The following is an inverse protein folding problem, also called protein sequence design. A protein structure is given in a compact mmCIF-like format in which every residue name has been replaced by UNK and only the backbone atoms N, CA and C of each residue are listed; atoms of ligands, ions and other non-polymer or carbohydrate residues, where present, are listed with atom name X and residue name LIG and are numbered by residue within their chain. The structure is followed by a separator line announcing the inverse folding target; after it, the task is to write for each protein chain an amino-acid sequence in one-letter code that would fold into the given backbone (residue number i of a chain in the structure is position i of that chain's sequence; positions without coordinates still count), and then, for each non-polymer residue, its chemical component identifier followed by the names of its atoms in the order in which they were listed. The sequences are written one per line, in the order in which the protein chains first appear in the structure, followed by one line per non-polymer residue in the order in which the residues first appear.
data_IF_638173649295
#
_entry.id   IF_638173649295
#
_cell.length_a   1.000
_cell.length_b   1.000
_cell.length_c   1.000
_cell.angle_alpha   90.00
_cell.angle_beta   90.00
_cell.angle_gamma   90.00
#
_symmetry.space_group_name_H-M   'P 1'
#
loop_
_entity.id
_entity.type
_entity.pdbx_description
1 polymer ?
#
# COMPACT_ATOMS: atom_id res chain seq x y z
N UNK A 1 -13.87 21.59 14.36
CA UNK A 1 -12.27 21.31 13.77
C UNK A 1 -11.75 21.07 15.14
N UNK A 2 -12.34 21.90 16.26
CA UNK A 2 -11.71 21.57 17.86
C UNK A 2 -11.15 20.14 18.09
N UNK A 3 -12.47 19.16 17.85
CA UNK A 3 -12.20 17.88 18.29
C UNK A 3 -10.96 17.43 17.78
N UNK A 4 -11.34 17.57 15.56
CA UNK A 4 -9.90 16.80 14.99
C UNK A 4 -8.62 17.18 15.43
N UNK A 5 -8.36 18.33 15.99
CA UNK A 5 -7.12 18.51 16.89
C UNK A 5 -6.97 17.83 17.97
N UNK A 6 -7.57 17.21 18.71
CA UNK A 6 -7.94 16.55 19.82
C UNK A 6 -7.96 15.09 19.76
N UNK A 7 -7.56 14.48 18.00
CA UNK A 7 -7.47 13.06 17.82
C UNK A 7 -8.97 12.62 17.60
N UNK A 8 -9.96 13.72 17.81
CA UNK A 8 -11.70 13.09 18.34
C UNK A 8 -12.28 12.91 16.53
N UNK A 9 -11.88 12.00 15.76
CA UNK A 9 -12.00 11.67 14.25
C UNK A 9 -13.61 11.78 14.45
N UNK A 10 -14.47 11.31 15.55
CA UNK A 10 -15.80 10.82 15.82
C UNK A 10 -16.38 9.44 15.54
N UNK A 11 -17.41 9.06 15.30
CA UNK A 11 -17.67 7.61 15.48
C UNK A 11 -17.85 6.97 13.79
N UNK A 12 -17.18 6.00 13.57
CA UNK A 12 -17.75 5.51 12.34
C UNK A 12 -18.93 5.35 11.57
N UNK A 13 -19.47 5.65 10.46
CA UNK A 13 -20.73 5.49 9.81
C UNK A 13 -20.74 4.55 9.74
N UNK A 14 -19.72 3.66 9.06
CA UNK A 14 -19.71 2.02 8.79
C UNK A 14 -19.83 1.08 9.68
N UNK A 15 -19.36 1.74 10.98
CA UNK A 15 -19.15 0.67 12.13
C UNK A 15 -19.47 1.33 13.24
N UNK A 16 -21.23 1.14 13.67
CA UNK A 16 -21.38 2.08 14.86
C UNK A 16 -20.95 2.02 15.69
N UNK A 17 -20.89 2.71 16.80
CA UNK A 17 -19.55 2.60 18.16
C UNK A 17 -18.03 2.16 18.07
N UNK A 18 -17.31 3.03 17.08
CA UNK A 18 -15.81 2.77 17.03
C UNK A 18 -15.73 3.77 16.54
N UNK A 19 -14.57 4.69 17.23
CA UNK A 19 -13.97 5.59 16.98
C UNK A 19 -13.37 5.53 15.20
N UNK A 20 -13.40 6.50 14.63
CA UNK A 20 -12.38 6.30 13.62
C UNK A 20 -11.08 6.38 13.68
N UNK A 21 -10.86 7.06 14.57
CA UNK A 21 -9.17 6.81 15.11
C UNK A 21 -8.47 5.81 15.35
N UNK A 22 -8.99 4.85 16.50
CA UNK A 22 -8.99 3.18 16.09
C UNK A 22 -9.02 2.29 15.03
N UNK A 23 -9.78 2.24 14.16
CA UNK A 23 -9.60 2.30 12.60
C UNK A 23 -8.75 2.55 11.58
N UNK A 24 -8.09 3.99 11.95
CA UNK A 24 -7.31 4.61 10.91
C UNK A 24 -5.77 4.10 10.93
N UNK A 25 -5.59 4.46 12.58
CA UNK A 25 -4.30 4.80 13.11
C UNK A 25 -3.63 3.14 12.59
N UNK A 26 -3.91 2.07 13.09
CA UNK A 26 -3.06 0.97 12.67
C UNK A 26 -2.94 0.77 11.38
N UNK A 27 -3.78 1.45 10.68
CA UNK A 27 -3.58 1.50 8.85
C UNK A 27 -2.78 2.22 8.42
N UNK A 28 -2.56 3.94 9.30
CA UNK A 28 -1.56 4.56 8.78
C UNK A 28 -0.18 3.98 9.35
N UNK A 29 -0.16 3.32 10.37
CA UNK A 29 1.18 2.57 10.96
C UNK A 29 1.72 1.35 9.82
N UNK A 30 0.83 0.84 9.49
CA UNK A 30 1.27 -0.03 7.86
C UNK A 30 1.75 0.62 7.11
N UNK A 31 1.33 1.95 6.43
CA UNK A 31 1.77 2.81 5.30
C UNK A 31 2.79 3.40 5.47
N UNK A 32 2.53 4.02 6.65
CA UNK A 32 4.18 4.53 6.90
C UNK A 32 5.31 3.34 7.07
N UNK A 33 5.41 2.70 7.82
CA UNK A 33 6.26 1.20 7.57
C UNK A 33 6.63 1.06 5.96
N UNK A 34 5.63 0.66 4.88
CA UNK A 34 5.90 0.88 3.71
C UNK A 34 6.59 1.68 3.25
N UNK A 35 6.27 2.89 3.48
CA UNK A 35 7.13 4.24 2.56
C UNK A 35 8.33 4.35 3.40
N UNK A 36 8.58 4.04 4.59
CA UNK A 36 9.77 4.29 5.43
C UNK A 36 10.77 3.03 4.11
N UNK A 37 10.21 1.65 4.41
CA UNK A 37 11.01 0.51 3.88
C UNK A 37 11.67 1.22 2.75
N UNK A 38 10.61 1.67 1.65
CA UNK A 38 10.84 2.46 0.09
C UNK A 38 12.17 3.59 0.21
N UNK A 39 11.54 4.51 1.47
CA UNK A 39 13.06 5.48 1.50
C UNK A 39 14.14 5.13 1.96
N UNK A 40 14.72 4.07 2.53
CA UNK A 40 15.44 3.26 3.49
C UNK A 40 15.80 2.69 1.77
N UNK A 41 16.03 2.21 0.83
CA UNK A 41 16.05 1.63 -0.53
C UNK A 41 16.39 2.92 -1.13
N UNK A 42 15.75 3.72 -0.80
CA UNK A 42 15.70 5.14 -2.38
C UNK A 42 17.35 5.71 -1.54
N UNK A 43 17.61 6.08 -0.23
CA UNK A 43 18.65 6.46 0.22
C UNK A 43 20.08 5.60 0.15
N UNK A 44 20.10 4.12 -0.07
CA UNK A 44 20.50 3.09 0.06
C UNK A 44 21.72 2.99 -1.43
N UNK A 45 20.83 3.00 -2.26
CA UNK A 45 21.04 3.38 -3.53
C UNK A 45 21.11 4.69 -4.27
N UNK A 46 20.76 5.67 -3.97
CA UNK A 46 20.20 7.18 -4.70
C UNK A 46 21.47 7.80 -4.44
N UNK A 47 21.68 8.08 -2.56
CA UNK A 47 23.08 8.78 -1.86
C UNK A 47 24.13 8.52 -2.62
N UNK A 48 24.33 6.85 -2.20
CA UNK A 48 26.20 6.20 -3.26
C UNK A 48 25.98 6.59 -4.55
N UNK A 49 24.78 6.45 -5.09
CA UNK A 49 24.85 6.51 -6.77
C UNK A 49 25.29 8.33 -7.20
N UNK A 50 24.83 8.83 -6.26
CA UNK A 50 24.53 10.28 -6.68
C UNK A 50 25.68 11.05 -6.39
N UNK A 51 26.54 10.46 -5.10
CA UNK A 51 28.10 10.65 -4.60
C UNK A 51 28.82 10.33 -5.50
N UNK A 52 29.11 8.83 -5.86
CA UNK A 52 29.90 8.68 -6.73
C UNK A 52 29.79 9.44 -8.36
N UNK A 53 28.69 9.50 -9.22
CA UNK A 53 28.49 10.64 -10.42
C UNK A 53 28.96 11.55 -10.16
N UNK A 54 28.61 12.12 -9.09
CA UNK A 54 29.57 14.21 -8.66
C UNK A 54 31.14 13.88 -9.02
N UNK A 55 31.59 12.78 -8.44
CA UNK A 55 33.41 12.70 -9.13
C UNK A 55 33.66 12.49 -10.38
N UNK A 56 32.61 11.93 -11.36
CA UNK A 56 33.10 11.52 -12.81
C UNK A 56 32.33 12.52 -13.62
N UNK A 57 32.01 13.59 -12.83
CA UNK A 57 31.23 14.90 -13.82
C UNK A 57 32.22 15.11 -14.97
N UNK A 58 31.36 15.73 -16.19
CA UNK A 58 32.25 15.19 -17.29
C UNK A 58 32.74 14.89 -17.69
N UNK A 59 31.80 12.97 -17.42
CA UNK A 59 32.50 12.16 -18.34
C UNK A 59 31.01 11.56 -18.56
N UNK A 60 31.65 10.66 -20.13
CA UNK A 60 30.35 10.05 -20.34
C UNK A 60 29.23 9.57 -19.38
N UNK A 61 29.45 9.15 -18.61
CA UNK A 61 28.75 8.02 -17.50
C UNK A 61 27.97 8.73 -16.70
N UNK A 62 28.27 10.18 -16.28
CA UNK A 62 27.57 11.04 -15.96
C UNK A 62 26.46 11.01 -16.18
N UNK A 63 25.85 11.79 -17.75
CA UNK A 63 24.66 12.05 -18.67
C UNK A 63 24.50 10.55 -18.46
N UNK A 64 24.48 10.05 -19.01
CA UNK A 64 23.88 8.27 -19.00
C UNK A 64 23.76 7.80 -17.66
N UNK A 65 23.74 8.00 -16.39
CA UNK A 65 23.44 7.42 -15.19
C UNK A 65 21.98 8.42 -14.78
N UNK A 66 22.29 9.49 -15.21
CA UNK A 66 20.98 10.38 -14.54
C UNK A 66 19.92 9.74 -16.09
N UNK A 67 20.58 9.94 -17.16
CA UNK A 67 19.03 9.80 -18.04
C UNK A 67 18.77 8.05 -17.89
N UNK A 68 19.41 7.15 -17.75
CA UNK A 68 18.63 6.06 -17.03
C UNK A 68 18.01 5.98 -15.67
N UNK A 69 18.60 6.88 -14.72
CA UNK A 69 17.39 7.01 -13.29
C UNK A 69 16.54 7.92 -13.71
N UNK A 70 16.50 8.68 -14.94
CA UNK A 70 14.98 9.36 -15.50
C UNK A 70 13.90 8.55 -16.45
N UNK A 71 14.69 7.77 -16.94
CA UNK A 71 14.02 6.38 -18.20
C UNK A 71 13.23 6.07 -16.82
N UNK A 72 13.76 5.05 -15.96
CA UNK A 72 13.27 4.66 -14.94
C UNK A 72 11.91 4.93 -14.02
N UNK A 73 12.03 6.32 -13.55
CA UNK A 73 11.18 7.31 -13.14
C UNK A 73 10.05 7.55 -14.20
N UNK A 74 10.67 7.71 -15.17
CA UNK A 74 9.68 7.78 -16.65
C UNK A 74 8.04 6.51 -16.35
N UNK A 75 8.61 5.31 -15.91
CA UNK A 75 7.70 4.16 -16.24
C UNK A 75 6.52 4.46 -14.67
N UNK A 76 5.48 4.45 -15.60
CA UNK A 76 4.38 4.63 -14.51
C UNK A 76 4.53 3.78 -13.07
N UNK A 77 4.47 3.91 -11.60
CA UNK A 77 4.07 2.90 -10.85
C UNK A 77 3.12 1.39 -11.01
N UNK A 78 1.81 1.61 -11.84
CA UNK A 78 1.25 0.90 -12.44
C UNK A 78 1.75 -0.28 -13.44
N UNK A 79 3.03 -0.03 -13.82
CA UNK A 79 3.59 -0.64 -14.73
C UNK A 79 4.96 -1.26 -13.99
N UNK A 80 5.18 -0.31 -12.92
CA UNK A 80 6.65 -0.87 -12.30
C UNK A 80 6.31 -2.04 -11.40
N UNK A 81 4.88 -2.05 -10.70
CA UNK A 81 4.37 -3.55 -9.91
C UNK A 81 4.32 -4.68 -10.26
N UNK A 82 3.87 -4.83 -11.59
CA UNK A 82 3.97 -6.46 -12.27
C UNK A 82 5.19 -6.63 -12.55
N UNK A 83 5.77 -5.91 -12.93
CA UNK A 83 7.48 -6.28 -13.39
C UNK A 83 8.08 -6.15 -12.11
N UNK A 84 8.46 -5.73 -11.27
CA UNK A 84 8.96 -6.12 -9.65
C UNK A 84 8.18 -7.69 -8.85
N UNK A 85 7.20 -7.90 -9.30
CA UNK A 85 6.55 -8.86 -9.35
C UNK A 85 7.04 -10.25 -10.29
N UNK A 86 7.08 -9.94 -11.14
CA UNK A 86 7.03 -10.59 -12.17
C UNK A 86 9.40 -10.61 -11.62
N UNK A 87 9.76 -9.62 -11.36
CA UNK A 87 11.53 -10.14 -11.59
C UNK A 87 11.77 -11.12 -9.93
N UNK A 88 10.93 -10.67 -9.29
CA UNK A 88 11.56 -11.15 -7.61
C UNK A 88 10.93 -12.30 -7.04
N UNK A 89 9.17 -12.46 -7.64
CA UNK A 89 8.42 -13.30 -7.38
C UNK A 89 8.26 -14.99 -8.05
N UNK A 90 8.40 -14.20 -9.57
CA UNK A 90 8.22 -15.41 -10.29
C UNK A 90 9.60 -15.77 -11.06
N UNK A 91 10.70 -15.08 -10.88
CA UNK A 91 12.15 -15.29 -11.75
C UNK A 91 13.21 -15.65 -10.37
N UNK A 92 13.15 -14.85 -9.40
CA UNK A 92 13.79 -15.05 -8.85
C UNK A 92 13.64 -16.10 -7.23
N UNK A 93 12.09 -15.92 -6.94
CA UNK A 93 11.54 -16.40 -6.15
C UNK A 93 11.85 -16.28 -4.70
N UNK A 94 12.65 -15.11 -4.44
CA UNK A 94 12.94 -14.20 -3.30
C UNK A 94 11.78 -14.08 -2.33
N UNK A 95 10.97 -13.56 -2.83
CA UNK A 95 10.10 -12.90 -2.25
C UNK A 95 8.41 -13.25 -2.29
N UNK A 96 7.79 -13.66 -1.66
CA UNK A 96 5.86 -14.01 -1.41
C UNK A 96 5.11 -12.96 -2.21
N UNK A 97 4.48 -13.20 -3.65
CA UNK A 97 3.91 -12.51 -4.76
C UNK A 97 3.20 -11.19 -3.85
N UNK A 98 2.29 -11.46 -3.05
CA UNK A 98 1.15 -10.57 -2.35
C UNK A 98 1.29 -10.94 -0.86
N UNK A 99 0.60 -9.71 -0.34
CA UNK A 99 0.01 -9.89 1.21
C UNK A 99 0.85 -9.33 2.27
N UNK A 100 0.73 -8.80 3.24
CA UNK A 100 1.40 -8.56 4.50
C UNK A 100 1.84 -9.54 5.58
N UNK A 101 3.20 -9.12 6.12
CA UNK A 101 3.34 -9.91 7.22
C UNK A 101 4.44 -9.00 8.12
N UNK A 102 4.35 -7.60 8.21
CA UNK A 102 5.41 -6.50 8.64
C UNK A 102 5.99 -6.39 8.30
N UNK A 103 6.80 -5.33 9.13
CA UNK A 103 7.89 -4.52 8.76
C UNK A 103 9.29 -5.43 8.28
N UNK A 104 9.41 -6.50 9.31
CA UNK A 104 10.32 -7.54 9.27
C UNK A 104 10.52 -9.12 8.08
N UNK A 105 8.94 -8.58 7.51
CA UNK A 105 8.54 -9.82 6.73
C UNK A 105 9.59 -10.10 5.26
N UNK A 106 9.87 -10.53 4.32
CA UNK A 106 10.22 -10.50 3.07
C UNK A 106 9.57 -9.79 1.69
N UNK A 107 8.10 -10.12 2.51
CA UNK A 107 6.64 -9.66 1.41
C UNK A 107 7.08 -8.02 1.81
N UNK A 108 7.79 -6.99 2.34
CA UNK A 108 8.13 -5.63 2.33
C UNK A 108 8.86 -4.98 0.97
N UNK A 109 9.88 -6.03 0.88
CA UNK A 109 10.81 -5.88 0.00
C UNK A 109 10.78 -5.19 -1.45
N UNK A 110 9.80 -5.73 -1.90
CA UNK A 110 8.48 -6.16 -3.44
C UNK A 110 8.05 -4.52 -3.30
N UNK A 111 7.21 -3.82 -2.22
CA UNK A 111 7.20 -2.67 -2.68
C UNK A 111 7.71 -1.60 -1.93
N UNK A 112 8.54 -1.71 -1.33
CA UNK A 112 10.17 -1.12 -1.13
C UNK A 112 10.97 -0.39 -2.04
N UNK A 113 10.70 -1.62 -2.83
CA UNK A 113 11.71 -1.20 -4.34
C UNK A 113 10.53 -0.66 -5.71
N UNK A 114 9.54 -0.89 -5.62
CA UNK A 114 8.92 -0.55 -6.42
C UNK A 114 8.38 1.01 -6.26
N UNK A 115 8.59 1.52 -4.68
CA UNK A 115 8.78 2.42 -4.46
C UNK A 115 9.97 3.34 -4.58
N UNK A 116 10.53 2.48 -4.37
CA UNK A 116 11.62 3.34 -3.95
C UNK A 116 12.45 3.63 -5.50
N UNK A 117 12.47 3.03 -6.68
CA UNK A 117 13.12 3.04 -7.37
C UNK A 117 13.09 4.58 -7.99
N UNK A 118 11.59 5.54 -8.05
CA UNK A 118 11.67 6.52 -8.69
C UNK A 118 12.27 7.65 -7.42
N UNK A 119 12.32 7.36 -6.31
CA UNK A 119 13.34 7.96 -5.14
C UNK A 119 14.19 8.27 -5.23
N UNK A 120 15.15 7.08 -5.93
CA UNK A 120 16.53 6.82 -6.13
C UNK A 120 17.17 7.79 -7.53
N UNK A 121 16.14 7.75 -8.55
CA UNK A 121 16.18 8.89 -8.98
C UNK A 121 16.37 10.35 -8.64
N UNK A 122 14.86 10.50 -8.14
CA UNK A 122 15.65 11.71 -7.21
C UNK A 122 16.42 11.93 -6.40
N UNK A 123 16.64 11.54 -5.86
CA UNK A 123 17.98 11.18 -4.44
C UNK A 123 19.42 11.51 -5.09
N UNK A 124 19.73 10.51 -6.17
CA UNK A 124 20.71 10.55 -6.53
C UNK A 124 21.07 11.96 -7.32
N UNK A 125 20.51 12.54 -7.95
CA UNK A 125 20.06 13.61 -8.87
C UNK A 125 20.25 15.01 -7.44
N UNK A 126 19.65 15.38 -6.50
CA UNK A 126 20.27 16.07 -5.52
C UNK A 126 21.17 16.07 -4.90
N UNK A 127 21.32 14.45 -4.32
CA UNK A 127 23.11 14.12 -4.20
C UNK A 127 23.96 14.70 -4.81
N UNK A 128 23.77 14.27 -6.10
CA UNK A 128 24.55 14.73 -7.62
C UNK A 128 24.95 16.37 -7.17
N UNK A 129 23.77 16.98 -7.02
CA UNK A 129 24.26 18.66 -7.47
C UNK A 129 24.35 19.28 -6.30
N UNK A 130 24.05 18.66 -4.92
CA UNK A 130 24.57 19.12 -3.55
C UNK A 130 26.23 18.64 -3.22
N UNK A 131 26.64 17.21 -3.76
CA UNK A 131 28.02 16.92 -3.85
C UNK A 131 29.10 18.00 -5.09
N UNK A 132 28.59 18.08 -6.23
CA UNK A 132 29.02 19.51 -6.88
C UNK A 132 28.94 20.82 -6.11
N UNK A 133 28.17 21.33 -5.74
CA UNK A 133 28.32 22.78 -5.24
C UNK A 133 29.04 22.67 -3.94
N UNK A 134 29.66 21.53 -2.78
CA UNK A 134 30.23 21.62 -2.21
C UNK A 134 32.04 21.33 -2.29
N UNK A 135 31.83 20.56 -3.62
CA UNK A 135 33.28 20.35 -3.93
C UNK A 135 34.11 21.48 -4.83
N UNK A 136 33.00 22.61 -5.74
CA UNK A 136 33.49 23.76 -5.68
C UNK A 136 33.90 24.56 -5.22
N UNK A 137 34.02 24.30 -3.38
CA UNK A 137 34.57 25.24 -2.28
C UNK A 137 35.72 25.70 -1.72
N UNK A 138 36.01 26.35 -1.58
CA UNK A 138 37.43 27.07 -1.12
C UNK A 138 38.29 26.10 -0.08
N UNK A 139 37.26 26.12 0.75
CA UNK A 139 37.49 25.06 2.11
C UNK A 139 38.21 23.98 1.51
N UNK A 140 37.33 22.94 0.26
CA UNK A 140 38.08 22.07 -0.22
C UNK A 140 39.14 22.22 -1.12
N UNK A 141 39.39 22.91 -1.62
CA UNK A 141 40.96 23.29 -2.33
C UNK A 141 42.16 23.85 -1.35
N UNK A 142 41.48 24.49 0.05
CA UNK A 142 42.53 24.74 0.86
C UNK A 142 42.93 22.90 1.88
N UNK A 143 42.27 22.32 1.78
CA UNK A 143 42.43 21.01 2.11
C UNK A 143 42.81 20.23 1.73
N UNK A 144 42.48 20.16 0.30
CA UNK A 144 43.47 19.57 -0.64
C UNK A 144 44.99 19.72 -0.61
N UNK A 145 45.13 20.94 -0.59
CA UNK A 145 46.30 22.05 -0.35
C UNK A 145 47.35 21.42 0.63
N UNK A 146 46.81 21.58 1.79
CA UNK A 146 46.89 20.66 3.14
C UNK A 146 47.67 19.38 3.46
N UNK A 147 47.57 18.49 2.08
CA UNK A 147 47.69 17.31 2.22
C UNK A 147 46.62 16.17 2.59
N UNK A 148 45.53 16.59 2.43
CA UNK A 148 44.58 15.66 3.26
C UNK A 148 44.37 14.72 2.12
N UNK A 149 44.34 13.16 2.31
CA UNK A 149 43.75 12.59 1.33
C UNK A 149 42.28 12.44 1.03
N UNK A 150 42.34 12.00 -0.49
CA UNK A 150 40.57 12.27 -1.20
C UNK A 150 39.75 11.76 -0.64
N UNK A 151 40.07 10.51 -0.01
CA UNK A 151 38.86 9.84 1.56
C UNK A 151 38.80 10.71 2.32
N UNK A 152 39.89 11.29 3.28
CA UNK A 152 39.05 11.91 4.39
C UNK A 152 38.49 13.18 4.11
N UNK A 153 38.97 14.10 2.48
CA UNK A 153 38.29 15.01 2.51
C UNK A 153 36.71 14.50 1.68
N UNK A 154 36.33 13.87 0.84
CA UNK A 154 35.15 12.91 0.64
C UNK A 154 34.35 13.06 2.24
N UNK A 155 34.39 12.08 2.61
CA UNK A 155 33.82 11.66 3.67
C UNK A 155 34.03 12.47 4.66
N UNK A 156 34.56 13.19 5.13
CA UNK A 156 34.78 14.32 6.95
C UNK A 156 34.64 15.72 5.90
N UNK A 157 34.43 16.26 5.16
CA UNK A 157 34.20 17.15 4.25
C UNK A 157 33.05 17.83 3.02
N UNK A 158 33.06 16.72 2.21
CA UNK A 158 32.18 16.52 0.90
C UNK A 158 30.80 16.03 1.47
N UNK A 159 30.98 14.90 1.99
CA UNK A 159 29.49 13.89 2.31
C UNK A 159 28.45 14.49 3.86
N UNK A 160 29.58 14.95 4.26
CA UNK A 160 29.34 15.77 5.42
C UNK A 160 28.26 17.08 5.66
N UNK A 161 28.56 17.97 4.20
CA UNK A 161 27.95 19.36 3.71
C UNK A 161 26.98 19.01 3.16
N UNK A 162 27.17 17.96 1.98
CA UNK A 162 26.30 17.69 1.21
C UNK A 162 24.99 16.86 1.25
N UNK A 163 24.87 16.30 2.82
CA UNK A 163 23.94 15.59 3.54
C UNK A 163 22.93 17.06 3.88
N UNK A 164 23.39 18.20 4.37
CA UNK A 164 22.70 19.05 4.94
C UNK A 164 21.17 18.94 4.31
N UNK A 165 21.04 19.70 2.76
CA UNK A 165 19.86 20.04 1.82
C UNK A 165 18.84 18.42 1.33
N UNK A 166 20.30 17.36 1.61
CA UNK A 166 19.22 16.15 1.65
C UNK A 166 18.38 15.43 2.98
N UNK A 167 18.42 16.05 4.26
CA UNK A 167 18.24 15.73 5.16
C UNK A 167 16.72 16.73 5.12
N UNK A 168 16.80 18.01 4.25
CA UNK A 168 15.32 18.81 4.18
C UNK A 168 15.00 18.29 3.08
N UNK A 169 14.98 17.66 1.92
CA UNK A 169 14.44 16.83 1.04
C UNK A 169 13.97 15.63 1.12
N UNK A 170 14.43 15.08 2.01
CA UNK A 170 14.10 13.41 2.79
C UNK A 170 12.70 13.40 3.28
N UNK A 171 12.15 15.30 3.80
CA UNK A 171 11.00 14.75 4.25
C UNK A 171 9.40 15.05 2.83
N UNK A 172 10.18 16.06 1.83
CA UNK A 172 9.54 16.04 0.75
C UNK A 172 9.28 14.49 -0.13
N UNK A 173 10.02 13.83 -0.06
CA UNK A 173 10.22 12.79 -0.88
C UNK A 173 9.56 11.86 -0.21
N UNK A 174 9.71 11.67 1.41
CA UNK A 174 8.75 10.41 1.92
C UNK A 174 6.98 10.93 2.10
N UNK A 175 6.90 12.04 1.95
CA UNK A 175 5.17 13.04 1.59
C UNK A 175 5.28 12.76 0.21
N UNK A 176 5.62 13.02 -0.64
CA UNK A 176 5.74 12.25 -1.72
C UNK A 176 5.05 11.00 -2.40
N UNK A 177 5.92 9.65 -1.38
CA UNK A 177 5.90 8.55 -1.61
C UNK A 177 4.41 8.44 -0.79
N UNK A 178 3.75 8.87 0.60
CA UNK A 178 2.48 8.69 0.78
C UNK A 178 1.42 8.77 -0.18
N UNK A 179 1.65 9.91 -0.82
CA UNK A 179 0.83 10.21 -2.27
C UNK A 179 0.63 9.02 -3.34
N UNK A 180 1.84 8.51 -3.10
CA UNK A 180 1.93 7.24 -4.45
C UNK A 180 1.90 5.85 -4.08
N UNK A 181 1.72 5.78 -2.51
CA UNK A 181 1.66 4.25 -2.07
C UNK A 181 0.28 3.80 -2.21
N UNK A 182 -0.52 4.63 -2.32
CA UNK A 182 -2.18 3.93 -2.04
C UNK A 182 -2.57 2.99 -3.14
N UNK A 183 -1.60 3.14 -4.66
CA UNK A 183 -1.76 2.15 -5.94
C UNK A 183 -0.75 1.03 -5.20
N UNK A 184 0.26 1.02 -4.27
CA UNK A 184 0.84 -0.32 -4.44
C UNK A 184 -0.05 -0.74 -3.45
N UNK A 185 -0.02 -0.48 -2.00
CA UNK A 185 -0.45 -1.24 -1.43
C UNK A 185 -2.49 -1.49 -1.95
N UNK A 186 -2.67 -1.08 -2.23
CA UNK A 186 -4.39 -1.86 -3.48
C UNK A 186 -4.15 -3.07 -4.04
N UNK A 187 -2.54 -3.12 -4.91
CA UNK A 187 -2.28 -3.95 -6.14
C UNK A 187 -1.55 -4.73 -4.72
N UNK A 188 -0.69 -4.59 -3.83
CA UNK A 188 -0.43 -6.13 -3.66
C UNK A 188 -0.87 -6.67 -2.21
N UNK A 189 -2.00 -6.10 -1.70
CA UNK A 189 -3.24 -6.30 -1.12
C UNK A 189 -2.66 -6.30 0.36
N UNK A 190 -1.85 -4.69 0.66
CA UNK A 190 -1.09 -4.51 1.92
C UNK A 190 -2.56 -3.37 2.35
N UNK A 191 -2.66 -3.77 4.46
CA UNK A 191 -3.80 -2.97 5.10
C UNK A 191 -3.71 -1.73 5.10
N UNK A 192 -3.33 -1.18 3.88
CA UNK A 192 -2.85 0.40 4.29
C UNK A 192 -3.82 1.16 4.45
N UNK A 193 -3.80 2.46 4.26
CA UNK A 193 -4.66 3.38 4.10
C UNK A 193 -5.15 3.63 3.25
N UNK A 194 -4.44 3.02 2.02
CA UNK A 194 -5.11 3.29 0.81
C UNK A 194 -6.00 2.24 0.36
N UNK A 195 -5.31 0.75 0.94
CA UNK A 195 -6.48 -0.07 0.34
C UNK A 195 -7.65 0.16 1.24
N UNK A 196 -7.85 0.61 2.50
CA UNK A 196 -9.01 1.20 3.16
C UNK A 196 -9.63 2.19 2.73
N UNK A 197 -9.57 3.08 1.99
CA UNK A 197 -9.92 4.25 1.46
C UNK A 197 -10.99 4.06 0.14
N UNK A 198 -10.08 3.14 -0.67
CA UNK A 198 -10.46 2.38 -1.98
C UNK A 198 -11.94 1.52 -1.47
N UNK A 199 -11.75 0.90 -0.17
CA UNK A 199 -12.80 -0.68 -0.06
C UNK A 199 -13.86 0.52 0.45
N UNK A 200 -13.71 1.05 1.24
CA UNK A 200 -14.94 2.36 1.32
C UNK A 200 -15.82 3.16 0.29
N UNK A 201 -14.84 3.40 -0.32
CA UNK A 201 -15.85 4.06 -1.92
C UNK A 201 -16.61 2.84 -2.75
N UNK A 202 -15.44 1.97 -3.06
CA UNK A 202 -16.22 0.74 -3.81
C UNK A 202 -17.86 -0.13 -3.26
N UNK A 203 -17.48 -0.11 -1.92
CA UNK A 203 -17.81 -0.68 -1.32
C UNK A 203 -19.04 0.03 0.01
N UNK A 204 -19.94 0.98 -0.56
CA UNK A 204 -20.30 1.61 0.28
C UNK A 204 -21.87 0.61 1.07
N UNK A 205 -22.51 -0.41 0.28
CA UNK A 205 -23.66 -0.97 0.95
C UNK A 205 -24.02 -2.17 1.72
N UNK A 206 -22.92 -2.84 1.60
CA UNK A 206 -22.69 -4.18 2.58
C UNK A 206 -23.10 -3.99 4.05
N UNK A 207 -22.35 -2.32 4.80
CA UNK A 207 -22.36 -2.43 6.11
C UNK A 207 -23.58 -1.94 6.41
N UNK A 208 -24.09 -0.85 5.72
CA UNK A 208 -25.77 -0.76 6.25
C UNK A 208 -26.70 -1.95 6.00
N UNK A 209 -26.20 -3.02 5.42
CA UNK A 209 -27.65 -4.14 5.70
C UNK A 209 -27.21 -4.76 6.60
N UNK A 210 -25.98 -5.37 6.84
CA UNK A 210 -26.06 -6.18 8.22
C UNK A 210 -26.22 -6.03 9.61
N UNK A 211 -26.68 -4.55 9.96
CA UNK A 211 -26.98 -3.99 11.12
C UNK A 211 -28.46 -3.60 11.76
N UNK A 212 -29.09 -4.11 9.92
CA UNK A 212 -30.80 -3.76 10.46
C UNK A 212 -31.54 -5.12 11.18
N UNK A 213 -30.81 -5.59 12.03
CA UNK A 213 -31.62 -6.47 12.89
C UNK A 213 -32.85 -7.64 11.73
N UNK A 214 -32.72 -7.03 10.68
CA UNK A 214 -33.75 -7.43 9.88
C UNK A 214 -33.01 -9.22 8.74
N UNK A 215 -32.20 -9.14 9.25
CA UNK A 215 -31.89 -10.28 7.90
C UNK A 215 -31.92 -11.81 8.68
N UNK A 216 -32.54 -12.19 7.03
CA UNK A 216 -33.38 -13.62 7.66
C UNK A 216 -31.81 -14.83 7.38
N UNK A 217 -31.65 -14.87 8.14
CA UNK A 217 -30.04 -16.16 7.81
C UNK A 217 -31.00 -17.03 7.58
N UNK A 218 -30.64 -17.80 6.20
CA UNK A 218 -31.01 -19.10 5.48
C UNK A 218 -30.08 -19.84 5.85
N UNK A 219 -29.55 -20.61 7.11
CA UNK A 219 -29.34 -22.24 7.33
C UNK A 219 -29.51 -23.68 6.54
N UNK A 220 -28.83 -23.56 5.49
CA UNK A 220 -29.16 -25.13 5.01
C UNK A 220 -28.34 -26.30 5.66
N UNK A 221 -29.76 -27.23 6.58
CA UNK A 221 -29.02 -28.20 7.86
C UNK A 221 -29.11 -29.36 6.31
N UNK A 222 -28.04 -29.98 6.40
CA UNK A 222 -27.95 -31.41 5.74
C UNK A 222 -28.57 -32.30 6.70
N UNK A 223 -29.27 -32.89 6.43
CA UNK A 223 -29.63 -34.12 7.34
C UNK A 223 -29.52 -35.81 7.08
N UNK A 224 -28.59 -36.58 7.61
CA UNK A 224 -28.23 -37.79 7.34
C UNK A 224 -29.31 -38.43 8.46
N UNK A 225 -29.83 -39.16 7.75
CA UNK A 225 -29.83 -40.67 6.48
C UNK A 225 -30.84 -40.00 5.36
N UNK A 226 -30.45 -40.32 4.23
CA UNK A 226 -31.22 -40.00 2.82
C UNK A 226 -31.50 -38.30 2.45
N UNK A 227 -31.21 -37.82 1.86
CA UNK A 227 -31.44 -36.86 0.95
C UNK A 227 -32.29 -36.10 1.07
N UNK A 228 -32.23 -35.53 2.73
CA UNK A 228 -33.48 -34.78 2.58
C UNK A 228 -32.68 -32.85 3.42
N UNK A 229 -32.51 -32.49 2.35
CA UNK A 229 -31.93 -30.55 2.63
C UNK A 229 -32.97 -29.92 3.68
N UNK A 230 -32.85 -29.37 4.79
CA UNK A 230 -33.68 -28.62 5.23
C UNK A 230 -33.45 -27.11 5.25
N UNK A 231 -33.89 -26.20 4.79
CA UNK A 231 -33.69 -25.10 4.45
C UNK A 231 -34.20 -24.23 5.21
N UNK A 232 -33.93 -23.88 6.77
CA UNK A 232 -34.45 -22.97 8.34
C UNK A 232 -33.75 -21.50 7.56
N UNK A 233 -34.95 -20.99 7.94
CA UNK A 233 -35.07 -19.29 7.78
C UNK A 233 -35.48 -18.80 9.04
N UNK A 234 -34.04 -18.34 9.43
CA UNK A 234 -34.37 -17.30 10.86
C UNK A 234 -34.29 -16.21 11.39
N UNK A 235 -35.30 -15.40 11.57
CA UNK A 235 -35.19 -13.83 12.18
C UNK A 235 -34.35 -14.13 13.94
N UNK A 236 -33.64 -13.24 14.22
CA UNK A 236 -33.57 -12.88 15.32
C UNK A 236 -34.32 -12.61 16.55
N UNK A 237 -35.89 -12.83 16.16
CA UNK A 237 -37.00 -12.61 16.73
C UNK A 237 -37.82 -13.83 16.66
N UNK A 238 -37.54 -15.19 15.74
CA UNK A 238 -38.72 -15.77 15.04
C UNK A 238 -37.99 -16.65 14.31
N UNK A 239 -38.39 -17.93 14.50
CA UNK A 239 -37.93 -18.74 13.89
C UNK A 239 -39.01 -19.55 12.89
N UNK A 240 -38.83 -19.62 11.30
CA UNK A 240 -40.14 -20.16 10.77
C UNK A 240 -39.40 -21.46 10.25
N UNK A 241 -39.34 -23.08 10.09
CA UNK A 241 -38.82 -24.03 9.72
C UNK A 241 -40.24 -24.70 8.36
N UNK A 242 -38.99 -24.71 7.36
CA UNK A 242 -39.73 -25.26 6.22
C UNK A 242 -39.69 -26.98 6.03
N UNK A 243 -40.28 -28.14 6.06
CA UNK A 243 -39.54 -29.40 6.27
C UNK A 243 -39.87 -29.87 4.65
N UNK A 244 -40.62 -29.17 3.11
CA UNK A 244 -40.87 -30.10 2.47
C UNK A 244 -40.70 -29.01 1.40
N UNK A 245 -39.94 -29.69 0.03
CA UNK A 245 -39.73 -28.74 -1.30
C UNK A 245 -40.85 -28.47 -1.88
N UNK A 246 -41.81 -29.54 -1.90
CA UNK A 246 -42.76 -29.63 -2.88
C UNK A 246 -44.37 -29.02 -2.37
N UNK A 247 -43.73 -28.28 -1.30
CA UNK A 247 -45.61 -26.99 -1.10
C UNK A 247 -44.77 -25.51 -1.41
N UNK A 248 -44.48 -25.57 -2.91
CA UNK A 248 -44.53 -24.20 -3.44
C UNK A 248 -46.33 -23.55 -4.02
N UNK A 249 -46.92 -23.62 -2.75
CA UNK A 249 -48.08 -23.36 -2.83
C UNK A 249 -48.04 -21.83 -2.60
N UNK A 250 -47.06 -20.68 -3.38
CA UNK A 250 -47.75 -19.04 -2.82
C UNK A 250 -49.35 -18.94 -2.32
N UNK A 251 -48.85 -19.26 -0.42
CA UNK A 251 -50.21 -18.59 -0.13
C UNK A 251 -50.40 -18.04 1.23
N UNK A 252 -48.38 -18.49 1.44
CA UNK A 252 -48.65 -17.46 3.40
C UNK A 252 -47.39 -16.96 3.08
N UNK A 253 -46.85 -16.36 1.74
CA UNK A 253 -46.28 -14.90 2.11
C UNK A 253 -47.01 -13.37 2.52
N UNK A 254 -47.00 -12.55 3.55
CA UNK A 254 -47.78 -11.18 3.79
C UNK A 254 -47.99 -10.39 2.42
N UNK A 255 -48.45 -9.87 1.85
CA UNK A 255 -49.17 -9.35 0.98
C UNK A 255 -48.29 -7.75 1.03
N UNK A 256 -46.95 -7.61 1.46
CA UNK A 256 -46.26 -6.75 1.79
C UNK A 256 -44.69 -6.68 1.40
N UNK A 257 -44.56 -7.30 0.15
CA UNK A 257 -43.39 -7.15 -0.64
C UNK A 257 -43.72 -6.79 -1.92
N UNK A 258 -43.55 -5.24 -1.78
CA UNK A 258 -43.48 -4.44 -3.10
C UNK A 258 -42.71 -4.58 -4.29
N UNK A 259 -43.73 -4.88 -5.34
CA UNK A 259 -42.74 -4.90 -6.58
C UNK A 259 -41.11 -4.50 -6.48
N UNK A 260 -40.24 -5.26 -6.45
CA UNK A 260 -38.94 -5.18 -6.80
C UNK A 260 -38.06 -6.36 -6.94
N UNK A 261 -37.55 -6.55 -8.15
CA UNK A 261 -37.00 -7.66 -9.12
C UNK A 261 -36.27 -8.90 -8.27
N UNK A 262 -36.63 -9.85 -8.73
CA UNK A 262 -36.39 -11.09 -8.75
C UNK A 262 -34.82 -11.35 -9.03
N UNK A 263 -34.64 -11.54 -7.61
CA UNK A 263 -32.79 -12.24 -7.75
C UNK A 263 -32.86 -14.23 -7.98
N UNK A 264 -32.70 -14.31 -9.32
CA UNK A 264 -32.31 -15.74 -9.40
C UNK A 264 -30.59 -15.73 -9.01
N UNK A 265 -30.66 -16.34 -7.48
CA UNK A 265 -29.42 -16.85 -6.97
C UNK A 265 -29.52 -18.33 -7.90
N UNK A 266 -28.42 -18.04 -8.91
CA UNK A 266 -27.68 -19.28 -9.68
C UNK A 266 -26.24 -19.93 -8.64
N UNK A 267 -27.41 -21.43 -8.54
CA UNK A 267 -25.61 -22.01 -7.98
C UNK A 267 -24.97 -22.66 -8.84
N UNK A 268 -23.59 -22.18 -8.36
CA UNK A 268 -22.77 -23.68 -9.61
C UNK A 268 -22.85 -24.67 -8.92
N UNK A 269 -23.50 -25.49 -9.55
CA UNK A 269 -23.26 -27.38 -9.51
C UNK A 269 -21.72 -27.60 -9.01
N UNK A 270 -21.62 -28.15 -7.84
CA UNK A 270 -20.21 -28.75 -7.66
C UNK A 270 -20.26 -30.36 -8.50
N UNK A 271 -19.63 -30.36 -9.26
CA UNK A 271 -19.82 -31.84 -10.11
C UNK A 271 -18.68 -32.67 -9.32
N UNK A 272 -19.16 -33.86 -9.04
CA UNK A 272 -18.12 -35.31 -8.32
C UNK A 272 -18.30 -35.08 -7.13
#
# INVERSE_FOLDING_TARGET
MWGVLHGDFGESYRFRGRPVSELLFPKMWVSFQVNLAALIVSLSIGLPLGFFIAHRQGTWQDPAVVTIALVLMSIPIMISIPLTLWGLCLKLQLVPCSGWGGFFDLRIITPAITLGIPGVAGLARFMRASTLDVLGQDFIRTAKAKGLSSVTVDVRHVLKNAMIPIVTLMAFVLAGMFVTSFIVEFILGIPGVGHFTIDSIFNPRRANHNDDGNHWFVRVCAGKPAGRYSIRIHRPTDTVSINRFNDMSVSRFPRQIGRGRGYSFGFPLLDS
#
